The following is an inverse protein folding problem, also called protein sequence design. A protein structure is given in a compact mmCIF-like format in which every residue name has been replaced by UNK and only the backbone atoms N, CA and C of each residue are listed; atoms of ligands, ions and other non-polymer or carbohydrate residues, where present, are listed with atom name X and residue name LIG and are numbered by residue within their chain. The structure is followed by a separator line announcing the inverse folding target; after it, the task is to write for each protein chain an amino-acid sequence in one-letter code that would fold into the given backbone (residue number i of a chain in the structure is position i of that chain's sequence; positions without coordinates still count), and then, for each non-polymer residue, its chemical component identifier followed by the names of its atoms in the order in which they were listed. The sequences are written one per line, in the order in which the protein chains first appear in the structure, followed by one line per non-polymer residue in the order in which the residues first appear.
data_IF_932031577183
#
_entry.id   IF_932031577183
#
_cell.length_a   1.000
_cell.length_b   1.000
_cell.length_c   1.000
_cell.angle_alpha   90.00
_cell.angle_beta   90.00
_cell.angle_gamma   90.00
#
_symmetry.space_group_name_H-M   'P 1'
#
loop_
_entity.id
_entity.type
_entity.pdbx_description
1 polymer ?
#
# COMPACT_ATOMS: atom_id res chain seq x y z
N UNK A 1 7.80 -23.59 50.37
CA UNK A 1 6.67 -23.47 50.98
C UNK A 1 6.14 -22.25 49.75
N UNK A 2 5.01 -21.97 49.10
CA UNK A 2 3.49 -23.11 49.35
C UNK A 2 3.04 -21.89 48.45
N UNK A 3 1.61 -22.82 48.28
CA UNK A 3 0.32 -22.07 47.28
C UNK A 3 -0.31 -21.10 48.12
N UNK A 4 -0.81 -20.31 47.30
CA UNK A 4 -2.59 -19.99 46.83
C UNK A 4 -2.67 -18.97 46.10
N UNK A 5 -3.34 -18.88 44.87
CA UNK A 5 -5.11 -18.96 45.14
C UNK A 5 -5.46 -17.36 45.54
N UNK A 6 -6.72 -17.11 44.92
CA UNK A 6 -7.41 -17.50 43.96
C UNK A 6 -8.54 -16.02 43.43
N UNK A 7 -9.15 -15.98 42.42
CA UNK A 7 -9.54 -16.69 40.93
C UNK A 7 -8.87 -15.91 39.81
N UNK A 8 -9.89 -16.26 38.29
CA UNK A 8 -11.09 -16.29 37.71
C UNK A 8 -11.83 -15.54 37.98
N UNK A 9 -13.52 -14.73 37.28
CA UNK A 9 -13.73 -15.44 36.18
C UNK A 9 -13.40 -14.42 34.83
N UNK A 10 -13.88 -14.70 33.12
CA UNK A 10 -14.81 -15.37 32.59
C UNK A 10 -14.26 -15.63 31.56
N UNK A 11 -13.90 -17.37 30.86
CA UNK A 11 -14.88 -17.89 30.31
C UNK A 11 -15.07 -17.62 28.52
N UNK A 12 -14.12 -18.21 27.93
CA UNK A 12 -14.67 -17.72 26.39
C UNK A 12 -13.82 -18.43 25.23
N UNK A 13 -13.65 -19.87 25.49
CA UNK A 13 -13.29 -21.37 24.54
C UNK A 13 -12.11 -21.01 23.35
N UNK A 14 -10.98 -21.16 24.20
CA UNK A 14 -9.84 -21.50 23.03
C UNK A 14 -10.54 -22.41 21.76
N UNK A 15 -10.89 -21.85 20.38
CA UNK A 15 -11.31 -22.80 19.66
C UNK A 15 -10.08 -22.75 18.12
N UNK A 16 -9.94 -23.21 17.48
CA UNK A 16 -8.96 -23.33 15.95
C UNK A 16 -9.36 -21.81 15.11
N UNK A 17 -9.88 -20.89 15.48
CA UNK A 17 -10.42 -19.74 14.63
C UNK A 17 -9.45 -18.76 14.14
N UNK A 18 -8.52 -18.94 14.49
CA UNK A 18 -7.15 -17.98 14.63
C UNK A 18 -6.67 -18.49 13.28
N UNK A 19 -6.81 -18.91 11.91
CA UNK A 19 -6.48 -18.99 11.11
C UNK A 19 -7.03 -18.08 9.77
N UNK A 20 -8.07 -16.96 9.98
CA UNK A 20 -8.96 -16.41 8.96
C UNK A 20 -8.70 -14.92 8.91
N UNK A 21 -8.21 -14.13 9.86
CA UNK A 21 -7.68 -12.52 9.77
C UNK A 21 -6.48 -12.28 9.70
N UNK A 22 -5.87 -13.29 8.97
CA UNK A 22 -4.42 -13.19 8.23
C UNK A 22 -4.55 -13.53 6.83
N UNK A 23 -5.16 -14.02 6.31
CA UNK A 23 -5.33 -14.92 5.44
C UNK A 23 -6.39 -14.09 4.41
N UNK A 24 -7.17 -12.94 3.88
CA UNK A 24 -7.51 -11.94 2.95
C UNK A 24 -6.38 -10.71 2.85
N UNK A 25 -6.14 -10.72 1.98
CA UNK A 25 -5.07 -9.77 1.11
C UNK A 25 -5.91 -8.57 0.47
N UNK A 26 -6.97 -8.06 1.12
CA UNK A 26 -8.29 -7.61 1.06
C UNK A 26 -8.25 -6.41 0.07
N UNK A 27 -7.45 -5.69 -0.09
CA UNK A 27 -7.08 -4.32 -0.49
C UNK A 27 -6.59 -4.35 -2.04
N UNK A 28 -5.90 -5.82 -3.08
CA UNK A 28 -5.52 -5.08 -4.49
C UNK A 28 -6.69 -5.86 -5.46
N UNK A 29 -7.46 -7.45 -4.54
CA UNK A 29 -8.20 -7.83 -5.87
C UNK A 29 -9.67 -6.77 -6.13
N UNK A 30 -10.03 -7.04 -6.97
CA UNK A 30 -11.06 -6.11 -8.18
C UNK A 30 -12.58 -7.06 -7.68
N UNK A 31 -13.79 -6.33 -7.75
CA UNK A 31 -14.91 -6.78 -7.11
C UNK A 31 -15.11 -8.12 -7.39
N UNK A 32 -15.24 -7.98 -9.35
CA UNK A 32 -15.16 -9.42 -9.90
C UNK A 32 -14.10 -10.63 -9.43
N UNK A 33 -13.30 -10.64 -8.95
CA UNK A 33 -12.78 -11.63 -8.66
C UNK A 33 -12.73 -12.10 -7.26
N UNK A 34 -12.88 -10.84 -6.16
CA UNK A 34 -13.73 -11.35 -4.96
C UNK A 34 -15.19 -12.15 -4.89
N UNK A 35 -16.22 -11.66 -6.00
CA UNK A 35 -17.25 -12.10 -6.39
C UNK A 35 -16.79 -13.66 -6.90
N UNK A 36 -15.92 -14.07 -7.78
CA UNK A 36 -15.70 -15.13 -8.63
C UNK A 36 -15.54 -16.11 -7.24
N UNK A 37 -14.12 -15.92 -6.31
CA UNK A 37 -14.06 -16.44 -5.41
C UNK A 37 -15.26 -16.89 -4.50
N UNK A 38 -16.15 -16.49 -3.98
CA UNK A 38 -17.07 -16.48 -3.11
C UNK A 38 -17.58 -17.30 -3.71
N UNK A 39 -18.14 -17.07 -4.78
CA UNK A 39 -18.97 -18.47 -5.60
C UNK A 39 -18.03 -19.21 -5.81
N UNK A 40 -16.84 -19.85 -6.11
CA UNK A 40 -16.42 -20.94 -6.67
C UNK A 40 -16.14 -21.55 -4.95
N UNK A 41 -16.32 -21.01 -4.02
CA UNK A 41 -16.03 -21.44 -2.66
C UNK A 41 -17.20 -22.24 -1.94
N UNK A 42 -18.41 -21.44 -2.41
CA UNK A 42 -20.01 -21.61 -1.97
C UNK A 42 -20.85 -23.24 -1.98
N UNK A 43 -19.99 -24.04 -3.08
CA UNK A 43 -20.78 -25.39 -3.16
C UNK A 43 -21.50 -26.13 -1.81
N UNK A 44 -22.26 -25.53 -1.11
CA UNK A 44 -23.44 -25.62 -0.58
C UNK A 44 -24.30 -24.92 -0.45
N UNK A 45 -24.33 -23.74 -1.22
CA UNK A 45 -25.79 -22.92 -1.27
C UNK A 45 -26.50 -22.53 -2.84
N UNK A 46 -27.07 -22.79 -3.23
CA UNK A 46 -27.13 -22.03 -5.02
C UNK A 46 -27.85 -20.89 -4.83
N UNK A 47 -26.61 -19.46 -4.61
CA UNK A 47 -27.04 -18.09 -4.18
C UNK A 47 -25.63 -17.65 -4.60
N UNK A 48 -25.55 -17.40 -6.68
CA UNK A 48 -24.31 -16.80 -7.35
C UNK A 48 -24.46 -15.28 -6.66
N UNK A 49 -23.43 -14.91 -6.01
CA UNK A 49 -23.25 -13.24 -5.73
C UNK A 49 -22.55 -12.48 -6.89
N UNK A 50 -23.61 -11.45 -7.10
CA UNK A 50 -23.02 -10.24 -8.00
C UNK A 50 -22.09 -9.35 -7.49
N UNK A 51 -21.17 -9.08 -8.81
CA UNK A 51 -20.34 -7.89 -8.58
C UNK A 51 -20.59 -6.61 -8.03
N UNK A 52 -22.09 -6.53 -8.20
CA UNK A 52 -22.59 -5.07 -7.29
C UNK A 52 -23.12 -5.37 -5.70
N UNK A 53 -23.47 -6.64 -5.48
CA UNK A 53 -23.74 -6.83 -4.08
C UNK A 53 -22.15 -6.23 -3.25
N UNK A 54 -20.81 -7.31 -3.84
CA UNK A 54 -20.18 -7.04 -3.70
C UNK A 54 -19.68 -5.82 -3.46
N UNK A 55 -19.51 -4.97 -4.15
CA UNK A 55 -19.30 -3.78 -4.31
C UNK A 55 -20.22 -2.92 -3.03
N UNK A 56 -21.26 -3.37 -3.29
CA UNK A 56 -22.23 -2.49 -2.12
C UNK A 56 -21.71 -3.09 -0.51
N UNK A 57 -21.54 -4.37 -0.32
CA UNK A 57 -20.58 -4.14 1.00
C UNK A 57 -19.45 -3.49 1.23
N UNK A 58 -18.60 -3.86 0.26
CA UNK A 58 -17.36 -2.99 0.55
C UNK A 58 -17.43 -1.67 0.43
N UNK A 59 -18.33 -0.64 0.03
CA UNK A 59 -18.40 0.59 0.41
C UNK A 59 -19.31 0.76 1.59
N UNK A 60 -20.46 0.21 2.22
CA UNK A 60 -21.00 -0.14 3.59
C UNK A 60 -19.64 -0.19 4.59
N UNK A 61 -18.46 -1.16 4.36
CA UNK A 61 -17.82 -1.20 5.27
C UNK A 61 -16.52 -0.37 4.91
N UNK A 62 -16.84 0.80 4.62
CA UNK A 62 -16.26 2.07 4.35
C UNK A 62 -14.88 1.88 2.76
N UNK A 63 -14.78 1.18 2.22
CA UNK A 63 -13.73 0.76 1.77
C UNK A 63 -13.59 0.89 0.08
N UNK A 64 -13.06 2.25 -0.04
CA UNK A 64 -13.02 2.65 -1.61
C UNK A 64 -11.80 2.47 -2.24
N UNK A 65 -12.44 1.94 -3.71
CA UNK A 65 -11.38 1.93 -4.93
C UNK A 65 -10.05 3.22 -4.92
N UNK A 66 -9.28 3.26 -5.03
CA UNK A 66 -8.48 4.56 -5.20
C UNK A 66 -7.15 3.95 -5.67
N UNK A 67 -6.06 4.93 -6.58
CA UNK A 67 -5.24 4.92 -7.11
C UNK A 67 -4.01 4.65 -5.70
N UNK A 68 -3.50 4.06 -5.74
CA UNK A 68 -2.29 3.38 -4.72
C UNK A 68 -1.16 4.63 -4.93
N UNK A 69 -0.93 4.85 -3.68
CA UNK A 69 -0.04 6.49 -3.51
C UNK A 69 1.70 5.26 -3.95
N UNK A 70 2.34 6.09 -5.18
CA UNK A 70 3.78 5.10 -5.55
C UNK A 70 4.73 5.59 -4.33
N UNK A 71 5.31 5.46 -3.77
CA UNK A 71 6.57 5.67 -2.98
C UNK A 71 7.68 4.73 -2.60
N UNK A 72 8.92 5.36 -2.66
CA UNK A 72 9.92 4.42 -2.39
C UNK A 72 9.86 4.26 -0.73
N UNK A 73 10.35 2.69 -0.80
CA UNK A 73 10.22 2.59 1.09
C UNK A 73 11.63 3.49 1.58
N UNK A 74 11.33 3.95 2.93
CA UNK A 74 12.02 4.95 3.88
C UNK A 74 12.79 4.07 4.49
N UNK A 75 14.26 3.72 3.95
CA UNK A 75 15.37 3.27 4.85
C UNK A 75 16.01 4.33 5.44
N UNK A 76 16.47 4.17 6.79
CA UNK A 76 17.38 4.84 7.49
C UNK A 76 18.19 6.10 6.91
N UNK A 77 19.43 5.50 5.55
CA UNK A 77 19.73 6.44 5.06
C UNK A 77 18.89 7.64 4.38
N UNK A 78 17.88 7.21 4.01
CA UNK A 78 17.09 8.79 3.23
C UNK A 78 16.34 9.67 4.65
N UNK A 79 16.77 9.61 5.97
CA UNK A 79 16.37 10.23 7.46
C UNK A 79 17.45 11.62 7.14
N UNK A 80 18.34 11.02 6.23
CA UNK A 80 19.23 12.16 6.40
C UNK A 80 19.11 13.37 5.46
N UNK A 81 18.08 12.95 4.29
CA UNK A 81 17.43 13.89 3.08
C UNK A 81 16.83 14.84 3.72
N UNK A 82 15.98 14.47 5.40
CA UNK A 82 15.28 15.44 5.96
C UNK A 82 16.21 16.62 6.40
N UNK A 83 17.19 16.70 7.66
CA UNK A 83 18.21 16.79 7.76
C UNK A 83 19.15 18.49 6.81
N UNK A 84 18.99 17.20 5.51
CA UNK A 84 19.52 18.42 4.39
C UNK A 84 18.40 19.24 4.06
N UNK A 85 16.98 18.94 3.70
CA UNK A 85 16.04 19.95 3.54
C UNK A 85 16.18 21.21 4.73
N UNK A 86 16.12 20.78 6.22
CA UNK A 86 16.05 21.58 7.29
C UNK A 86 17.16 22.98 7.10
N UNK A 87 18.18 21.96 6.42
CA UNK A 87 19.67 22.91 7.05
C UNK A 87 19.50 24.25 5.33
N UNK A 88 18.85 23.69 4.46
CA UNK A 88 18.75 24.50 2.98
C UNK A 88 17.39 25.64 2.91
N UNK A 89 16.67 25.02 4.02
CA UNK A 89 15.26 25.57 4.12
C UNK A 89 15.29 27.17 3.74
N UNK A 90 16.23 27.78 4.46
CA UNK A 90 16.53 29.60 4.37
C UNK A 90 17.34 30.00 3.20
N UNK A 91 17.39 29.17 2.20
CA UNK A 91 18.24 29.48 1.02
C UNK A 91 17.61 30.66 0.25
N UNK A 92 18.97 31.77 -0.20
CA UNK A 92 18.20 32.44 -0.92
C UNK A 92 18.12 32.27 -2.32
N UNK A 93 16.99 32.62 -3.28
CA UNK A 93 17.11 32.60 -5.27
C UNK A 93 18.37 32.27 -5.61
N UNK A 94 19.45 33.25 -5.31
CA UNK A 94 20.60 33.15 -6.02
C UNK A 94 21.67 32.19 -5.77
N UNK A 95 21.45 31.43 -3.98
CA UNK A 95 22.10 30.46 -4.23
C UNK A 95 21.64 29.22 -4.85
N UNK A 96 20.46 29.32 -5.20
CA UNK A 96 19.96 28.28 -6.22
C UNK A 96 20.18 28.63 -7.09
N UNK A 97 20.62 29.60 -7.68
CA UNK A 97 21.00 29.63 -9.35
C UNK A 97 22.54 29.51 -9.10
N UNK A 98 23.07 29.55 -8.26
CA UNK A 98 24.58 28.95 -8.08
C UNK A 98 25.08 27.84 -7.92
N UNK A 99 23.66 26.51 -7.73
CA UNK A 99 23.41 25.06 -7.55
C UNK A 99 23.59 24.21 -9.50
N UNK A 100 24.93 24.07 -9.90
CA UNK A 100 24.66 23.13 -11.25
C UNK A 100 24.12 21.74 -10.79
N UNK A 101 22.83 21.69 -10.99
CA UNK A 101 22.22 20.58 -10.90
C UNK A 101 22.02 19.26 -12.45
N UNK A 102 22.73 18.25 -11.48
CA UNK A 102 23.14 16.74 -12.76
C UNK A 102 22.14 15.97 -12.33
N UNK A 103 21.14 14.76 -12.88
CA UNK A 103 20.55 14.12 -12.76
C UNK A 103 20.68 12.80 -13.92
N UNK A 104 20.35 11.28 -13.65
CA UNK A 104 20.74 10.55 -14.68
C UNK A 104 19.37 9.96 -14.72
N UNK A 105 18.43 10.05 -15.83
CA UNK A 105 16.68 9.57 -15.92
C UNK A 105 16.71 8.12 -16.99
N UNK A 106 15.69 7.51 -16.54
CA UNK A 106 15.81 6.68 -17.30
C UNK A 106 14.56 6.15 -18.27
N UNK A 107 14.46 6.70 -19.72
CA UNK A 107 13.34 6.66 -20.50
C UNK A 107 12.89 5.25 -20.73
N UNK A 108 11.82 4.87 -20.56
CA UNK A 108 11.00 3.70 -20.69
C UNK A 108 10.57 4.12 -22.32
N UNK A 109 10.69 3.13 -23.00
CA UNK A 109 10.01 3.02 -24.96
C UNK A 109 8.84 2.50 -24.30
N UNK A 110 8.38 1.32 -23.65
CA UNK A 110 7.25 0.76 -23.39
C UNK A 110 6.73 1.42 -21.97
N UNK A 111 5.23 2.53 -22.17
CA UNK A 111 4.19 3.05 -21.03
C UNK A 111 4.10 1.67 -20.33
N UNK A 112 4.78 1.01 -18.97
CA UNK A 112 4.20 -0.11 -18.39
C UNK A 112 2.64 0.52 -17.47
N UNK A 113 1.79 0.09 -17.59
CA UNK A 113 0.28 0.38 -16.96
C UNK A 113 0.91 0.40 -15.36
N UNK A 114 0.51 2.12 -15.07
CA UNK A 114 1.45 2.50 -14.00
C UNK A 114 0.06 2.41 -12.56
N UNK A 115 -0.66 2.30 -12.95
CA UNK A 115 -1.83 2.96 -12.24
C UNK A 115 -2.40 1.35 -11.36
N UNK A 116 -1.60 0.80 -9.93
CA UNK A 116 -2.36 -0.33 -9.09
C UNK A 116 -3.49 0.32 -8.26
N UNK A 117 -4.39 -0.07 -8.91
CA UNK A 117 -5.92 0.01 -7.53
C UNK A 117 -5.24 -0.88 -6.72
N UNK A 118 -5.97 0.35 -5.68
CA UNK A 118 -6.35 -0.28 -4.14
C UNK A 118 -7.37 0.05 -3.34
N UNK A 119 -8.08 -0.47 -2.88
CA UNK A 119 -8.98 -0.36 -1.70
C UNK A 119 -8.52 0.50 -0.53
N UNK A 120 -8.75 1.41 -0.02
CA UNK A 120 -8.46 1.69 0.76
C UNK A 120 -9.61 3.21 1.89
N UNK A 121 -9.48 3.01 3.46
CA UNK A 121 -11.06 4.06 3.33
C UNK A 121 -10.40 5.69 2.90
N UNK A 122 -11.15 6.25 3.12
CA UNK A 122 -10.96 7.78 3.07
C UNK A 122 -9.75 8.28 4.21
N UNK A 123 -8.55 9.16 3.29
CA UNK A 123 -7.55 9.14 4.53
C UNK A 123 -6.41 8.49 4.97
N UNK A 124 -6.95 6.84 4.45
CA UNK A 124 -5.96 5.55 5.46
C UNK A 124 -5.23 5.67 3.61
N UNK A 125 -4.92 6.49 2.66
CA UNK A 125 -4.04 6.55 1.41
C UNK A 125 -2.44 6.18 1.96
N UNK A 126 -2.23 6.72 2.82
CA UNK A 126 -0.98 7.28 2.90
C UNK A 126 -0.03 5.59 4.25
N UNK A 127 -1.23 4.78 4.28
CA UNK A 127 -0.94 3.85 5.28
C UNK A 127 -0.20 2.47 4.49
N UNK A 128 1.25 2.06 4.81
CA UNK A 128 1.51 1.21 4.19
C UNK A 128 0.95 0.38 3.46
N UNK A 129 -0.23 -0.28 3.97
CA UNK A 129 -1.07 -1.20 3.16
C UNK A 129 -1.78 -0.77 1.74
N UNK A 130 -1.94 0.31 1.72
CA UNK A 130 -2.27 1.47 0.56
C UNK A 130 -1.49 1.90 0.01
N UNK A 131 0.19 1.58 -0.05
CA UNK A 131 1.13 2.45 -0.59
C UNK A 131 2.19 1.46 -1.70
N UNK A 132 1.84 1.22 -3.02
CA UNK A 132 2.40 0.14 -3.66
C UNK A 132 4.10 0.45 -3.20
N UNK A 133 5.01 -0.38 -2.86
CA UNK A 133 6.68 0.08 -3.03
C UNK A 133 7.09 0.24 -4.16
N UNK A 134 7.77 1.51 -4.52
CA UNK A 134 8.07 1.51 -6.37
C UNK A 134 9.71 1.05 -6.01
N UNK A 135 9.84 -0.57 -6.58
CA UNK A 135 11.37 -0.45 -7.33
C UNK A 135 11.64 0.06 -8.82
N UNK A 136 12.62 0.49 -8.75
CA UNK A 136 13.21 1.49 -9.57
C UNK A 136 14.07 0.91 -10.36
N UNK A 137 14.11 -0.73 -10.84
CA UNK A 137 15.33 -1.21 -11.52
C UNK A 137 14.41 -2.37 -12.40
N UNK A 138 14.34 -2.71 -13.31
CA UNK A 138 13.18 -3.40 -14.59
C UNK A 138 13.16 -2.38 -15.42
N UNK A 139 13.43 -3.82 -16.64
CA UNK A 139 12.41 -3.25 -17.72
C UNK A 139 13.82 -2.73 -18.89
N UNK A 140 13.51 -2.60 -20.00
CA UNK A 140 14.42 -2.09 -21.06
C UNK A 140 14.28 -0.51 -21.14
N UNK A 141 15.22 0.03 -21.55
CA UNK A 141 14.97 1.75 -21.73
C UNK A 141 16.40 2.03 -21.40
N UNK A 142 16.53 3.48 -22.38
CA UNK A 142 17.51 4.15 -22.62
C UNK A 142 17.93 5.57 -21.43
N UNK A 143 19.58 5.36 -20.86
CA UNK A 143 19.18 5.95 -19.94
C UNK A 143 19.95 7.36 -20.24
N UNK A 144 19.78 8.80 -19.44
CA UNK A 144 19.71 9.81 -20.17
C UNK A 144 20.43 10.74 -19.41
N UNK A 145 21.78 11.44 -19.47
CA UNK A 145 22.28 11.89 -18.17
C UNK A 145 21.96 13.34 -18.90
N UNK A 146 21.86 14.48 -17.89
CA UNK A 146 21.93 15.85 -18.21
C UNK A 146 22.26 16.74 -17.40
N UNK A 147 22.38 17.92 -16.93
CA UNK A 147 22.78 18.74 -16.10
C UNK A 147 21.97 20.40 -16.54
N UNK A 148 21.72 21.20 -15.36
CA UNK A 148 20.95 22.54 -15.32
C UNK A 148 21.50 23.37 -14.45
N UNK A 149 21.47 24.89 -15.34
CA UNK A 149 22.05 26.08 -14.26
C UNK A 149 20.46 26.75 -14.13
#
# INVERSE_FOLDING_TARGET
MMKLALMRTATGKEGPELPLLQRISSLELPASEIAAQINASGSSSNRHISTSTVQRRLRESGLHGQISAKKPLLKDTNKKRLAWAKKHKQWTLDRWKSVLWSDESKCKIFASNCCVFVRCRVGERMISACVVPTVKHGGGGVMVWGFCW
#
